data_IF_882114569430
#
_entry.id   IF_882114569430
#
_cell.length_a   1.000
_cell.length_b   1.000
_cell.length_c   1.000
_cell.angle_alpha   90.00
_cell.angle_beta   90.00
_cell.angle_gamma   90.00
#
_symmetry.space_group_name_H-M   'P 1'
#
loop_
_entity.id
_entity.type
_entity.pdbx_description
1 polymer ?
#
# COMPACT_ATOMS: atom_id res chain seq x y z
N UNK A 1 2.24 22.55 33.94
CA UNK A 1 1.77 21.62 32.94
C UNK A 1 2.66 20.89 31.99
N UNK A 2 1.90 19.62 32.04
CA UNK A 2 2.77 18.40 31.15
C UNK A 2 3.45 18.20 29.58
N UNK A 3 2.81 19.86 29.02
CA UNK A 3 3.12 20.11 27.74
C UNK A 3 4.42 21.12 27.55
N UNK A 4 5.49 20.49 26.84
CA UNK A 4 6.21 21.71 26.55
C UNK A 4 6.23 22.84 25.85
N UNK A 5 6.83 23.71 25.72
CA UNK A 5 5.96 25.19 25.32
C UNK A 5 6.19 25.25 23.88
N UNK A 6 7.92 24.73 23.47
CA UNK A 6 8.11 24.42 22.16
C UNK A 6 7.56 23.90 21.03
N UNK A 7 7.31 22.56 21.45
CA UNK A 7 6.66 21.54 20.76
C UNK A 7 5.46 21.28 20.67
N UNK A 8 4.86 21.78 21.64
CA UNK A 8 3.03 21.27 22.10
C UNK A 8 2.25 21.89 22.77
N UNK A 9 2.31 23.78 21.88
CA UNK A 9 2.02 25.06 22.84
C UNK A 9 -0.14 24.45 22.65
N UNK A 10 -0.24 24.74 23.89
CA UNK A 10 -1.78 24.53 24.00
C UNK A 10 -2.75 25.00 22.86
N UNK A 11 -2.21 25.97 22.49
CA UNK A 11 -2.86 27.00 21.47
C UNK A 11 -3.11 26.16 20.73
N UNK A 12 -2.22 25.22 20.05
CA UNK A 12 -2.15 24.09 18.93
C UNK A 12 -3.25 23.44 18.54
N UNK A 13 -3.83 22.90 20.35
CA UNK A 13 -4.96 21.77 19.87
C UNK A 13 -6.15 22.54 19.09
N UNK A 14 -6.14 23.91 18.88
CA UNK A 14 -7.13 24.38 18.33
C UNK A 14 -7.03 24.87 16.82
N UNK A 15 -7.75 23.47 15.70
CA UNK A 15 -7.46 23.52 14.28
C UNK A 15 -7.87 25.06 13.74
N UNK A 16 -7.23 26.01 13.70
CA UNK A 16 -7.21 27.17 12.47
C UNK A 16 -7.19 27.16 11.14
N UNK A 17 -6.02 25.80 10.87
CA UNK A 17 -4.97 25.53 9.40
C UNK A 17 -5.48 24.24 9.79
N UNK A 18 -5.93 23.56 8.51
CA UNK A 18 -6.41 21.77 8.75
C UNK A 18 -5.01 21.35 7.05
N UNK A 19 -4.39 20.85 7.35
CA UNK A 19 -3.37 19.96 6.29
C UNK A 19 -4.16 18.89 5.54
N UNK A 20 -3.89 19.21 4.10
CA UNK A 20 -4.97 18.37 3.45
C UNK A 20 -3.62 17.06 3.03
N UNK A 21 -3.91 15.90 2.97
CA UNK A 21 -3.00 14.89 2.83
C UNK A 21 -2.89 14.65 1.39
N UNK A 22 -1.86 14.45 0.94
CA UNK A 22 -1.48 14.68 -1.01
C UNK A 22 -2.14 13.08 -1.37
N UNK A 23 -1.82 13.15 -3.01
CA UNK A 23 -3.05 11.72 -3.41
C UNK A 23 -2.55 10.65 -2.67
N UNK A 24 -0.91 10.42 -2.90
CA UNK A 24 -0.72 8.51 -2.08
C UNK A 24 -1.28 8.53 -0.91
N UNK A 25 -1.76 9.45 -0.18
CA UNK A 25 -2.57 8.99 1.09
C UNK A 25 -4.42 8.92 0.57
N UNK A 26 -4.91 9.56 -0.18
CA UNK A 26 -5.64 9.38 -0.83
C UNK A 26 -6.13 8.63 -2.02
N UNK A 27 -5.97 7.58 -3.16
CA UNK A 27 -5.60 7.21 -3.96
C UNK A 27 -7.03 7.30 -4.58
N UNK A 28 -7.10 7.83 -5.91
CA UNK A 28 -8.33 7.54 -6.86
C UNK A 28 -8.02 6.40 -7.32
N UNK A 29 -9.62 5.60 -7.91
CA UNK A 29 -9.01 4.58 -8.59
C UNK A 29 -10.44 4.55 -9.71
N UNK A 30 -9.68 4.63 -11.23
CA UNK A 30 -10.02 4.85 -12.78
C UNK A 30 -10.35 3.46 -12.73
N UNK A 31 -11.58 3.19 -13.67
CA UNK A 31 -11.91 2.03 -14.12
C UNK A 31 -12.19 2.45 -15.84
N UNK A 32 -11.61 2.31 -16.54
CA UNK A 32 -11.87 3.19 -17.92
C UNK A 32 -12.37 4.85 -17.85
N UNK A 33 -13.94 5.19 -18.61
CA UNK A 33 -14.45 6.33 -17.64
C UNK A 33 -14.45 6.67 -16.45
N UNK A 34 -15.04 5.37 -15.95
CA UNK A 34 -15.89 5.65 -14.24
C UNK A 34 -14.04 5.79 -13.74
N UNK A 35 -14.28 7.01 -13.07
CA UNK A 35 -13.61 7.12 -11.35
C UNK A 35 -14.44 7.31 -10.19
N UNK A 36 -13.44 6.85 -9.07
CA UNK A 36 -14.58 6.53 -7.54
C UNK A 36 -13.04 7.56 -6.87
N UNK A 37 -13.29 8.43 -6.53
CA UNK A 37 -12.75 9.20 -5.07
C UNK A 37 -12.36 8.16 -4.05
N UNK A 38 -11.82 8.51 -3.44
CA UNK A 38 -11.19 7.93 -1.92
C UNK A 38 -12.41 8.69 -1.07
N UNK A 39 -12.82 7.80 0.18
CA UNK A 39 -13.74 8.43 1.30
C UNK A 39 -13.14 10.14 1.44
N UNK A 40 -11.43 10.16 2.49
CA UNK A 40 -11.33 11.30 2.40
C UNK A 40 -11.12 12.70 1.39
N UNK A 41 -11.17 12.39 0.46
CA UNK A 41 -11.59 13.38 -0.90
C UNK A 41 -12.54 13.74 -0.48
N UNK A 42 -13.99 12.66 -0.48
CA UNK A 42 -15.45 13.25 -0.51
C UNK A 42 -15.32 14.55 0.87
N UNK A 43 -14.63 13.60 2.06
CA UNK A 43 -14.94 14.76 2.61
C UNK A 43 -14.04 15.98 3.18
N UNK A 44 -13.01 15.79 2.68
CA UNK A 44 -12.41 17.22 2.46
C UNK A 44 -13.24 18.46 1.80
N UNK A 45 -13.97 17.65 0.30
CA UNK A 45 -14.58 18.49 -0.60
C UNK A 45 -15.66 19.42 0.44
N UNK A 46 -16.56 18.38 1.55
CA UNK A 46 -17.40 18.80 2.13
C UNK A 46 -16.99 19.97 2.93
N UNK A 47 -15.82 19.92 3.57
CA UNK A 47 -15.01 20.77 4.40
C UNK A 47 -15.19 22.04 4.06
N UNK A 48 -14.11 22.17 2.63
CA UNK A 48 -14.26 22.96 1.36
C UNK A 48 -15.31 23.77 1.33
N UNK A 49 -16.10 23.40 0.74
CA UNK A 49 -17.42 23.75 0.66
C UNK A 49 -18.12 24.73 1.91
N UNK A 50 -18.20 24.00 3.24
CA UNK A 50 -19.01 24.79 3.86
C UNK A 50 -18.29 25.36 4.30
N UNK A 51 -16.65 25.33 4.48
CA UNK A 51 -16.00 26.53 5.04
C UNK A 51 -16.15 28.02 3.90
N UNK A 52 -16.06 27.37 2.75
CA UNK A 52 -16.68 28.92 2.22
C UNK A 52 -17.65 29.36 1.72
N UNK A 53 -19.10 28.12 2.10
CA UNK A 53 -20.53 28.76 2.87
C UNK A 53 -20.67 29.72 3.98
N UNK A 54 -19.40 28.98 5.23
CA UNK A 54 -19.53 30.35 6.32
C UNK A 54 -18.53 30.85 6.15
N UNK A 55 -17.83 30.97 5.63
CA UNK A 55 -16.91 32.65 5.44
C UNK A 55 -17.87 33.62 4.31
N UNK A 56 -18.90 33.27 3.52
CA UNK A 56 -19.59 33.85 2.99
C UNK A 56 -21.21 34.32 3.09
N UNK A 57 -21.62 33.25 4.66
CA UNK A 57 -22.50 33.79 5.79
C UNK A 57 -21.99 35.17 6.57
N UNK A 58 -20.98 35.02 6.73
CA UNK A 58 -20.20 36.06 8.11
C UNK A 58 -20.22 37.38 7.29
N UNK A 59 -19.63 37.22 5.64
CA UNK A 59 -19.30 38.91 4.66
C UNK A 59 -20.91 39.24 4.06
N UNK A 60 -21.78 38.85 4.60
CA UNK A 60 -23.35 39.27 3.52
C UNK A 60 -24.04 39.29 5.14
N UNK A 61 -23.30 39.28 6.61
CA UNK A 61 -23.99 40.02 8.05
C UNK A 61 -25.02 39.45 7.94
N UNK A 62 -25.10 37.76 7.50
CA UNK A 62 -26.29 36.84 8.20
C UNK A 62 -25.80 36.92 9.65
N UNK A 63 -27.53 36.28 10.59
CA UNK A 63 -28.03 36.31 11.92
C UNK A 63 -27.13 35.65 12.78
N UNK A 64 -26.31 36.05 13.43
CA UNK A 64 -25.56 34.81 14.15
C UNK A 64 -25.77 33.61 14.48
N UNK A 65 -27.19 33.61 14.61
CA UNK A 65 -27.77 32.05 14.78
C UNK A 65 -27.29 31.30 13.50
N UNK A 66 -27.22 31.93 12.13
CA UNK A 66 -27.29 31.03 11.08
C UNK A 66 -25.49 30.18 10.84
N UNK A 67 -24.95 31.76 11.10
CA UNK A 67 -23.48 31.41 10.95
C UNK A 67 -22.85 30.35 12.44
N UNK A 68 -23.57 30.35 13.59
CA UNK A 68 -23.40 29.04 14.63
C UNK A 68 -23.88 28.10 13.84
N UNK A 69 -25.21 27.98 12.77
CA UNK A 69 -25.15 26.39 12.74
C UNK A 69 -24.13 26.08 11.33
N UNK A 70 -23.96 27.02 10.65
CA UNK A 70 -22.80 26.51 9.66
C UNK A 70 -21.39 26.10 9.83
N UNK A 71 -21.06 27.28 11.85
CA UNK A 71 -19.59 26.55 12.84
C UNK A 71 -19.82 25.15 12.93
N UNK A 72 -20.80 24.48 13.38
CA UNK A 72 -21.51 23.08 14.05
C UNK A 72 -21.45 22.37 13.03
N UNK A 73 -22.01 22.97 11.94
CA UNK A 73 -21.57 21.90 10.56
C UNK A 73 -20.77 21.38 9.85
N UNK A 74 -19.63 22.95 10.15
CA UNK A 74 -17.95 22.40 9.88
C UNK A 74 -17.32 21.81 10.95
N UNK A 75 -17.73 21.98 11.83
CA UNK A 75 -16.84 21.23 13.01
C UNK A 75 -17.11 19.75 13.08
N UNK A 76 -18.58 19.66 12.73
CA UNK A 76 -19.03 17.88 12.59
C UNK A 76 -18.29 17.37 11.32
N UNK A 77 -18.10 18.04 10.16
CA UNK A 77 -17.01 17.35 9.49
C UNK A 77 -15.66 17.47 9.24
N UNK A 78 -15.28 17.97 10.14
CA UNK A 78 -13.76 18.14 10.61
C UNK A 78 -13.32 16.71 11.89
N UNK A 79 -14.40 16.48 12.63
CA UNK A 79 -14.64 15.55 13.25
C UNK A 79 -15.05 14.00 12.95
N UNK A 80 -15.94 14.32 12.23
CA UNK A 80 -15.87 12.55 11.17
C UNK A 80 -15.11 12.60 9.91
N UNK A 81 -14.07 13.43 9.62
CA UNK A 81 -12.88 13.12 9.29
C UNK A 81 -11.61 12.31 9.82
N UNK A 82 -11.73 12.98 10.96
CA UNK A 82 -10.43 12.37 12.01
C UNK A 82 -11.14 11.15 12.84
N UNK A 83 -12.33 11.00 13.12
CA UNK A 83 -13.17 10.02 13.62
C UNK A 83 -14.61 9.64 13.29
N UNK A 84 -15.11 8.89 12.68
CA UNK A 84 -16.34 8.87 12.24
C UNK A 84 -17.50 7.90 13.30
N UNK A 85 -16.78 7.24 14.63
CA UNK A 85 -17.26 6.28 15.53
C UNK A 85 -17.38 6.90 16.88
N UNK A 86 -17.32 8.62 16.60
CA UNK A 86 -17.42 9.29 17.97
C UNK A 86 -19.06 9.24 18.55
N UNK A 87 -19.40 9.08 19.78
CA UNK A 87 -20.04 8.69 20.10
C UNK A 87 -21.27 10.16 20.68
N UNK A 88 -22.39 10.21 20.23
CA UNK A 88 -23.36 11.23 20.30
C UNK A 88 -23.27 11.88 19.16
N UNK A 89 -22.19 11.87 18.33
CA UNK A 89 -22.45 12.44 16.67
C UNK A 89 -22.78 11.21 15.64
N UNK A 90 -24.00 11.98 14.96
CA UNK A 90 -24.33 10.92 13.73
C UNK A 90 -23.05 10.90 12.41
N UNK A 91 -22.99 9.10 12.10
CA UNK A 91 -22.21 9.22 11.35
C UNK A 91 -22.22 9.28 9.98
N UNK A 92 -21.10 10.04 9.52
CA UNK A 92 -21.44 10.69 7.94
C UNK A 92 -21.12 9.16 7.06
N UNK A 93 -22.35 9.04 5.71
CA UNK A 93 -22.51 7.71 5.39
C UNK A 93 -22.27 8.36 4.04
N UNK A 94 -21.43 7.50 2.88
CA UNK A 94 -21.20 7.82 1.69
C UNK A 94 -22.92 7.82 1.03
N UNK A 95 -22.99 8.50 -0.33
CA UNK A 95 -24.48 8.25 -1.23
C UNK A 95 -24.92 6.57 -1.01
N UNK A 96 -24.02 5.93 -1.07
CA UNK A 96 -24.69 4.30 -0.87
C UNK A 96 -24.69 3.87 0.67
N UNK A 97 -25.07 5.07 1.63
CA UNK A 97 -25.36 4.94 2.92
C UNK A 97 -24.31 3.77 3.82
N UNK A 98 -23.29 3.75 2.88
CA UNK A 98 -21.76 2.95 3.37
C UNK A 98 -21.35 4.24 4.82
N UNK A 99 -20.89 4.03 5.42
CA UNK A 99 -20.10 4.30 6.75
C UNK A 99 -18.80 5.23 6.01
N UNK A 100 -18.53 6.34 5.84
CA UNK A 100 -16.91 6.57 5.36
C UNK A 100 -15.63 6.04 6.26
N UNK A 101 -14.57 5.71 5.50
CA UNK A 101 -13.58 5.26 6.62
C UNK A 101 -13.22 6.67 6.80
N UNK A 102 -13.03 6.64 8.28
CA UNK A 102 -11.58 8.08 8.38
C UNK A 102 -10.55 7.29 9.01
N UNK A 103 -9.70 8.90 8.90
CA UNK A 103 -8.45 8.71 9.74
C UNK A 103 -8.20 7.43 10.81
N UNK A 104 -8.74 7.47 11.91
CA UNK A 104 -8.51 6.95 13.08
C UNK A 104 -8.81 5.32 12.50
N UNK A 105 -9.90 5.12 11.84
CA UNK A 105 -10.18 3.88 11.41
C UNK A 105 -8.88 2.94 10.62
N UNK A 106 -8.64 3.69 9.41
CA UNK A 106 -7.45 3.03 8.56
C UNK A 106 -5.94 3.26 9.46
N UNK A 107 -6.27 3.43 11.23
CA UNK A 107 -4.87 3.31 11.66
C UNK A 107 -4.94 1.75 12.54
N UNK A 108 -6.40 2.02 13.04
CA UNK A 108 -6.88 1.22 14.47
C UNK A 108 -6.90 -0.33 13.96
N UNK A 109 -7.69 -0.77 12.67
CA UNK A 109 -8.43 -1.57 12.25
C UNK A 109 -7.65 -2.72 11.96
N UNK A 110 -7.49 -4.41 12.55
CA UNK A 110 -7.48 -5.48 12.47
C UNK A 110 -6.53 -5.24 11.14
N UNK A 111 -7.09 -4.70 9.90
CA UNK A 111 -6.68 -4.49 8.56
C UNK A 111 -5.69 -3.22 8.69
N UNK A 112 -6.06 -2.20 9.29
CA UNK A 112 -5.30 -1.18 9.35
C UNK A 112 -3.96 -0.76 9.39
N UNK A 113 -3.28 0.30 9.15
CA UNK A 113 -2.00 0.16 8.64
C UNK A 113 -0.97 -0.22 9.70
N UNK A 114 -1.53 0.12 11.34
CA UNK A 114 -0.23 -0.49 11.74
C UNK A 114 -0.20 -2.03 11.80
N UNK A 115 -1.34 -2.50 12.07
CA UNK A 115 -1.16 -4.19 12.40
C UNK A 115 -0.76 -4.66 10.87
N UNK A 116 -2.08 -4.21 9.79
CA UNK A 116 -2.20 -5.09 8.46
C UNK A 116 -1.08 -4.62 7.72
N UNK A 117 -0.23 -3.96 8.22
CA UNK A 117 0.90 -3.61 7.03
C UNK A 117 2.34 -3.55 7.48
N UNK A 118 2.42 -2.95 8.87
CA UNK A 118 3.52 -2.36 9.39
C UNK A 118 3.96 -4.00 10.21
N UNK A 119 3.22 -4.81 11.24
CA UNK A 119 3.87 -5.80 12.21
C UNK A 119 3.62 -7.19 10.86
N UNK A 120 2.42 -6.91 10.19
CA UNK A 120 2.23 -8.14 9.57
C UNK A 120 2.32 -7.49 7.94
N UNK A 121 3.08 -8.21 6.78
CA UNK A 121 2.93 -7.33 5.77
C UNK A 121 2.75 -8.56 4.84
N UNK A 122 2.36 -9.20 3.42
CA UNK A 122 2.48 -9.72 2.62
C UNK A 122 3.92 -9.68 2.36
N UNK A 123 4.91 -10.44 1.84
CA UNK A 123 5.76 -11.09 0.98
C UNK A 123 5.90 -11.80 0.01
N UNK A 124 6.54 -11.28 -0.76
CA UNK A 124 7.11 -12.20 -1.94
C UNK A 124 7.97 -13.57 -1.85
N UNK A 125 8.48 -14.10 -2.95
CA UNK A 125 8.75 -15.27 -3.12
C UNK A 125 8.89 -15.86 -1.76
N UNK A 126 7.51 -16.18 -1.22
CA UNK A 126 7.01 -17.97 0.19
C UNK A 126 6.30 -18.48 -1.25
N UNK A 127 6.04 -19.57 -0.55
CA UNK A 127 5.11 -20.84 -0.99
C UNK A 127 4.02 -21.45 0.10
N UNK A 128 3.45 -21.68 0.30
CA UNK A 128 2.27 -22.76 1.18
C UNK A 128 1.23 -23.79 0.17
N UNK A 129 2.38 -25.29 1.19
CA UNK A 129 1.29 -26.36 0.51
C UNK A 129 0.68 -27.22 1.47
N UNK A 130 -0.12 -28.35 1.28
CA UNK A 130 -0.18 -29.42 2.55
C UNK A 130 0.95 -30.08 2.65
N UNK A 131 1.06 -30.36 3.95
CA UNK A 131 2.24 -31.21 4.57
C UNK A 131 1.86 -32.85 4.28
N UNK A 132 2.96 -33.69 3.63
CA UNK A 132 2.95 -34.91 4.31
C UNK A 132 4.23 -35.50 4.64
N UNK A 133 4.31 -36.74 4.94
CA UNK A 133 5.14 -37.64 6.09
C UNK A 133 5.73 -38.39 4.86
N UNK A 134 7.44 -38.41 5.14
CA UNK A 134 8.23 -39.18 4.16
C UNK A 134 9.36 -39.58 4.89
N UNK A 135 9.42 -40.94 5.25
CA UNK A 135 10.37 -41.73 5.95
C UNK A 135 11.84 -41.36 5.36
N UNK A 136 11.82 -41.39 4.36
CA UNK A 136 13.13 -41.14 3.29
C UNK A 136 13.89 -40.11 3.60
N UNK A 137 13.41 -38.72 3.82
CA UNK A 137 13.87 -37.73 4.27
C UNK A 137 14.84 -37.56 5.62
N UNK A 138 15.89 -36.59 5.39
CA UNK A 138 16.45 -36.45 6.81
C UNK A 138 15.40 -35.27 7.67
N UNK A 139 15.92 -35.39 8.78
CA UNK A 139 15.37 -34.16 9.67
C UNK A 139 15.80 -32.81 9.51
N UNK A 140 16.69 -32.21 8.46
CA UNK A 140 17.08 -31.08 8.21
C UNK A 140 16.46 -30.71 6.93
N UNK A 141 15.81 -31.99 5.90
CA UNK A 141 15.50 -31.58 5.06
C UNK A 141 13.80 -31.29 4.80
N UNK A 142 13.50 -30.70 4.19
CA UNK A 142 12.00 -30.67 3.38
C UNK A 142 11.78 -30.77 1.83
N UNK A 143 10.85 -31.44 1.16
CA UNK A 143 10.49 -31.61 -0.05
C UNK A 143 9.52 -30.88 -0.49
N UNK A 144 9.77 -30.29 -1.37
CA UNK A 144 9.69 -29.02 -2.20
C UNK A 144 9.07 -29.60 -3.50
N UNK A 145 7.33 -29.31 -3.65
CA UNK A 145 7.02 -29.55 -4.70
C UNK A 145 8.18 -29.29 -6.58
N UNK A 146 8.04 -29.67 -7.31
CA UNK A 146 8.60 -28.92 -8.94
C UNK A 146 7.95 -27.95 -8.97
N UNK A 147 6.57 -27.82 -9.15
CA UNK A 147 5.83 -26.70 -9.49
C UNK A 147 6.43 -25.51 -8.38
N UNK A 148 6.42 -25.68 -7.15
CA UNK A 148 6.40 -24.51 -6.52
C UNK A 148 8.18 -24.08 -6.47
N UNK A 149 9.10 -25.01 -6.76
CA UNK A 149 10.54 -24.75 -7.47
C UNK A 149 10.90 -24.20 -8.25
N UNK A 150 9.97 -24.56 -9.65
CA UNK A 150 9.77 -23.61 -10.31
C UNK A 150 9.28 -22.26 -10.53
N UNK A 151 9.07 -22.06 -9.51
CA UNK A 151 8.15 -20.69 -9.23
C UNK A 151 9.03 -19.81 -8.42
N UNK A 152 9.78 -20.07 -7.21
CA UNK A 152 10.86 -19.79 -6.51
C UNK A 152 12.04 -19.28 -7.23
N UNK A 153 12.67 -18.39 -7.34
CA UNK A 153 13.44 -17.71 -7.96
C UNK A 153 14.80 -17.04 -6.55
N UNK A 154 16.41 -17.57 -6.62
CA UNK A 154 16.84 -17.11 -6.28
C UNK A 154 17.94 -15.99 -6.81
N UNK A 155 17.83 -14.93 -6.62
CA UNK A 155 18.67 -14.10 -7.17
C UNK A 155 20.24 -14.21 -6.94
N UNK A 156 21.07 -15.13 -8.13
CA UNK A 156 22.67 -15.46 -7.49
C UNK A 156 23.19 -14.22 -8.80
N UNK A 157 24.54 -14.07 -8.25
CA UNK A 157 25.51 -13.31 -8.65
C UNK A 157 26.59 -14.13 -9.62
N UNK A 158 26.55 -13.61 -11.35
CA UNK A 158 27.79 -14.21 -11.91
C UNK A 158 28.94 -13.99 -11.48
N UNK A 159 30.16 -14.79 -11.18
CA UNK A 159 30.68 -14.90 -10.74
C UNK A 159 31.96 -15.81 -11.55
N UNK A 160 33.43 -15.85 -11.49
CA UNK A 160 33.94 -16.79 -12.40
C UNK A 160 33.50 -18.52 -11.92
N UNK A 161 33.37 -18.49 -10.74
CA UNK A 161 33.34 -19.78 -10.30
C UNK A 161 31.98 -20.68 -10.51
N UNK A 162 30.66 -20.06 -10.78
CA UNK A 162 29.42 -20.46 -10.28
C UNK A 162 29.01 -19.89 -12.64
N UNK A 163 29.74 -19.29 -13.00
CA UNK A 163 29.37 -19.40 -14.23
C UNK A 163 28.76 -20.15 -15.64
N UNK A 164 29.37 -21.44 -15.42
CA UNK A 164 28.90 -22.56 -16.63
C UNK A 164 27.65 -23.14 -15.74
N UNK A 165 27.64 -23.32 -14.45
CA UNK A 165 26.54 -23.90 -14.18
C UNK A 165 25.10 -23.00 -13.98
N UNK A 166 25.42 -21.60 -14.17
CA UNK A 166 24.21 -20.55 -14.67
C UNK A 166 24.15 -20.51 -15.78
N UNK A 167 25.12 -20.53 -16.87
CA UNK A 167 24.72 -20.77 -18.26
C UNK A 167 23.87 -21.86 -18.53
N UNK A 168 24.24 -22.76 -17.98
CA UNK A 168 22.81 -24.36 -17.87
C UNK A 168 21.95 -23.65 -17.57
N UNK A 169 21.89 -23.42 -16.62
CA UNK A 169 20.40 -22.98 -15.99
C UNK A 169 19.71 -22.10 -16.83
N UNK A 170 20.08 -21.12 -17.88
CA UNK A 170 19.89 -19.90 -18.44
C UNK A 170 19.49 -20.93 -19.91
N UNK A 171 20.20 -21.61 -20.25
CA UNK A 171 19.97 -22.67 -21.10
C UNK A 171 18.62 -23.10 -21.51
N UNK A 172 18.74 -24.62 -20.08
CA UNK A 172 17.34 -25.28 -19.50
C UNK A 172 16.24 -24.23 -19.55
N UNK A 173 16.28 -22.83 -19.29
CA UNK A 173 14.88 -22.10 -19.09
C UNK A 173 14.44 -21.57 -18.32
N UNK A 174 12.94 -21.30 -18.73
CA UNK A 174 11.92 -21.07 -17.29
C UNK A 174 10.80 -22.27 -16.85
N UNK A 175 11.00 -23.40 -17.65
CA UNK A 175 9.45 -24.42 -17.98
C UNK A 175 10.09 -25.85 -17.61
N UNK A 176 11.95 -26.00 -17.22
CA UNK A 176 12.33 -27.54 -17.00
C UNK A 176 13.42 -27.10 -15.89
N UNK A 177 13.29 -27.82 -14.89
CA UNK A 177 14.05 -27.79 -13.38
C UNK A 177 15.31 -28.92 -13.71
N UNK A 178 16.30 -28.56 -13.27
CA UNK A 178 17.16 -27.08 -13.00
C UNK A 178 16.95 -25.98 -13.90
N UNK A 179 16.39 -25.01 -13.91
CA UNK A 179 16.46 -23.30 -14.86
C UNK A 179 16.35 -22.15 -14.10
N UNK A 180 16.45 -21.47 -15.40
CA UNK A 180 16.35 -19.86 -14.49
C UNK A 180 14.89 -19.08 -15.49
N UNK A 181 14.41 -18.25 -14.76
CA UNK A 181 13.44 -17.43 -15.01
C UNK A 181 13.66 -16.07 -15.86
N UNK A 182 14.72 -15.17 -14.88
CA UNK A 182 15.32 -14.04 -15.20
C UNK A 182 16.80 -13.98 -15.02
N UNK A 183 16.73 -12.71 -16.04
CA UNK A 183 18.13 -12.03 -15.99
C UNK A 183 18.33 -10.80 -15.67
N UNK A 184 18.58 -10.25 -14.63
CA UNK A 184 18.90 -9.03 -14.62
C UNK A 184 20.98 -8.52 -14.76
N UNK A 185 20.20 -7.61 -15.58
CA UNK A 185 21.79 -7.08 -16.16
C UNK A 185 22.12 -6.09 -15.64
N UNK A 186 23.72 -5.49 -15.35
CA UNK A 186 24.28 -4.42 -14.99
C UNK A 186 23.28 -3.03 -14.67
N UNK A 187 22.90 -2.62 -15.62
CA UNK A 187 21.73 -1.58 -15.97
C UNK A 187 20.55 -2.14 -15.37
N UNK A 188 20.66 -3.04 -14.83
CA UNK A 188 18.96 -3.04 -13.66
C UNK A 188 18.11 -3.87 -14.58
N UNK A 189 18.11 -3.67 -16.19
CA UNK A 189 17.42 -4.25 -17.08
C UNK A 189 16.79 -6.05 -16.67
N UNK A 190 15.65 -6.20 -16.49
CA UNK A 190 15.53 -7.84 -16.99
C UNK A 190 14.79 -8.18 -17.64
N UNK A 191 15.62 -9.25 -18.54
CA UNK A 191 15.12 -10.41 -18.98
C UNK A 191 14.40 -11.05 -18.88
N UNK A 192 13.16 -11.46 -19.17
CA UNK A 192 12.55 -12.84 -19.10
C UNK A 192 12.76 -14.02 -20.20
N UNK A 193 12.95 -14.75 -19.36
CA UNK A 193 13.46 -16.26 -20.70
C UNK A 193 12.53 -16.93 -20.86
N UNK A 194 11.06 -16.78 -20.28
CA UNK A 194 10.12 -17.19 -21.35
C UNK A 194 9.93 -16.71 -22.42
N UNK A 195 10.41 -15.62 -22.73
CA UNK A 195 10.01 -14.87 -24.42
C UNK A 195 10.96 -14.90 -25.13
N UNK A 196 12.23 -15.63 -24.97
CA UNK A 196 13.40 -15.15 -25.31
C UNK A 196 13.60 -16.93 -26.46
N UNK A 197 13.47 -16.47 -27.53
CA UNK A 197 13.60 -17.54 -28.49
C UNK A 197 14.24 -18.61 -28.43
N UNK A 198 16.06 -17.98 -27.77
CA UNK A 198 17.09 -18.71 -27.61
C UNK A 198 17.73 -18.43 -26.75
N UNK A 199 17.32 -19.26 -25.28
CA UNK A 199 18.21 -18.63 -24.34
C UNK A 199 19.33 -19.34 -24.15
N UNK A 200 20.01 -20.20 -25.05
CA UNK A 200 21.59 -20.38 -25.09
C UNK A 200 22.39 -19.73 -25.44
N UNK A 201 22.07 -18.47 -26.68
CA UNK A 201 22.59 -17.96 -27.04
C UNK A 201 23.19 -16.55 -26.20
N UNK A 202 22.33 -16.63 -25.03
CA UNK A 202 23.03 -15.54 -23.84
C UNK A 202 23.88 -15.94 -23.60
N UNK A 203 25.06 -14.66 -23.49
CA UNK A 203 26.24 -14.73 -23.01
C UNK A 203 26.19 -14.25 -22.03
N UNK A 204 26.31 -14.75 -20.81
CA UNK A 204 26.54 -14.18 -19.27
C UNK A 204 27.71 -13.62 -19.21
N UNK A 205 27.87 -11.93 -18.57
CA UNK A 205 28.60 -11.15 -18.24
C UNK A 205 28.88 -11.18 -16.38
N UNK A 206 29.81 -11.26 -16.48
CA UNK A 206 30.39 -10.96 -14.34
C UNK A 206 29.78 -9.75 -14.25
N UNK A 207 29.03 -9.89 -12.68
CA UNK A 207 28.44 -9.14 -11.96
C UNK A 207 26.62 -8.95 -12.46
N UNK A 208 26.33 -9.83 -13.36
CA UNK A 208 24.93 -10.26 -13.81
C UNK A 208 24.20 -10.70 -12.76
N UNK A 209 23.12 -10.85 -12.30
CA UNK A 209 22.32 -11.38 -11.55
C UNK A 209 21.27 -12.96 -12.53
N UNK A 210 21.22 -14.01 -12.15
CA UNK A 210 20.43 -14.90 -12.88
C UNK A 210 19.14 -15.12 -11.50
N UNK A 211 18.08 -15.67 -12.22
CA UNK A 211 16.76 -15.86 -11.29
C UNK A 211 16.06 -16.95 -11.63
#
# INVERSE_FOLDING_TARGET
MGMPPQRTPPTQMILTHLAIPPPHIRPTISMGTMRSEDDVTAKLLDIIKTNHMLKTQVQSGAGEHICLEFMKLLQYHIYTLSDNCIIGIPQATTKSKRPLKSIRERLKSKEGRLRGFLMGKRVDFCARSVIGGDPNLNTEQVGVPRSVALNLTFPERVTPFNLDWLKQMVANGASTWPGAKYIVREDGARVDLRFVSDPAAINLQYGWKVE
#
